data_IF_841875589966
#
_entry.id   IF_841875589966
#
_cell.length_a   1.000
_cell.length_b   1.000
_cell.length_c   1.000
_cell.angle_alpha   90.00
_cell.angle_beta   90.00
_cell.angle_gamma   90.00
#
_symmetry.space_group_name_H-M   'P 1'
#
loop_
_entity.id
_entity.type
_entity.pdbx_description
1 polymer ?
#
# COMPACT_ATOMS: atom_id res chain seq x y z
N UNK A 1 -8.50 9.16 7.15
CA UNK A 1 -8.92 7.98 6.23
C UNK A 1 -10.30 7.61 5.91
N UNK A 2 -10.38 7.16 7.23
CA UNK A 2 -11.75 6.13 7.13
C UNK A 2 -12.72 7.12 7.12
N UNK A 3 -13.20 8.50 7.71
CA UNK A 3 -14.47 9.26 7.65
C UNK A 3 -14.29 9.87 6.03
N UNK A 4 -15.56 10.07 5.37
CA UNK A 4 -15.89 10.18 4.44
C UNK A 4 -16.00 11.85 4.24
N UNK A 5 -16.66 12.10 5.62
CA UNK A 5 -16.57 13.72 5.83
C UNK A 5 -15.19 14.38 6.33
N UNK A 6 -14.59 13.61 6.88
CA UNK A 6 -12.99 14.00 7.05
C UNK A 6 -12.11 14.14 5.15
N UNK A 7 -12.08 13.28 4.60
CA UNK A 7 -11.79 12.80 3.61
C UNK A 7 -12.34 14.34 2.58
N UNK A 8 -14.15 14.13 2.49
CA UNK A 8 -14.14 15.48 1.19
C UNK A 8 -13.65 16.73 1.85
N UNK A 9 -13.95 17.37 3.34
CA UNK A 9 -13.73 18.16 3.57
C UNK A 9 -11.63 18.75 3.64
N UNK A 10 -10.72 17.74 3.42
CA UNK A 10 -9.86 17.88 3.32
C UNK A 10 -9.31 18.01 2.05
N UNK A 11 -10.31 17.07 0.87
CA UNK A 11 -10.01 17.29 -0.70
C UNK A 11 -10.56 18.99 -0.80
N UNK A 12 -11.91 19.37 -0.08
CA UNK A 12 -12.35 20.68 -0.41
C UNK A 12 -11.23 21.90 -0.17
N UNK A 13 -10.55 21.85 1.13
CA UNK A 13 -9.64 22.62 1.85
C UNK A 13 -8.54 23.19 1.04
N UNK A 14 -8.04 21.66 0.27
CA UNK A 14 -6.94 21.39 -0.74
C UNK A 14 -7.26 22.66 -1.62
N UNK A 15 -8.51 22.10 -2.54
CA UNK A 15 -9.25 22.61 -3.55
C UNK A 15 -9.05 24.01 -3.74
N UNK A 16 -9.68 24.73 -2.58
CA UNK A 16 -9.85 25.70 -2.21
C UNK A 16 -8.46 26.36 -1.72
N UNK A 17 -7.84 25.79 -1.21
CA UNK A 17 -5.94 26.20 -1.15
C UNK A 17 -5.32 27.07 -2.06
N UNK A 18 -5.66 25.91 -3.72
CA UNK A 18 -4.92 25.76 -4.37
C UNK A 18 -4.98 25.81 -5.54
N UNK A 19 -6.37 25.94 -5.31
CA UNK A 19 -7.38 25.85 -7.05
C UNK A 19 -7.50 24.59 -7.62
N UNK A 20 -7.14 23.71 -7.68
CA UNK A 20 -7.17 21.69 -8.01
C UNK A 20 -6.14 20.84 -7.36
N UNK A 21 -6.71 19.83 -7.75
CA UNK A 21 -5.45 18.53 -7.86
C UNK A 21 -5.18 17.73 -8.76
N UNK A 22 -3.83 17.25 -9.19
CA UNK A 22 -3.41 17.19 -10.22
C UNK A 22 -3.58 15.25 -9.77
N UNK A 23 -3.10 15.27 -9.13
CA UNK A 23 -2.49 13.76 -8.56
C UNK A 23 -3.03 13.30 -7.37
N UNK A 24 -3.09 12.14 -6.96
CA UNK A 24 -3.40 11.76 -5.11
C UNK A 24 -2.08 10.10 -5.10
N UNK A 25 -1.74 10.36 -3.97
CA UNK A 25 -0.83 8.88 -3.53
C UNK A 25 -1.65 8.62 -2.48
N UNK A 26 -2.25 7.76 -2.49
CA UNK A 26 -2.75 7.05 -1.73
C UNK A 26 -2.03 5.63 -0.77
N UNK A 27 -0.89 6.46 0.15
CA UNK A 27 -0.28 5.77 0.79
C UNK A 27 -0.37 5.63 2.42
N UNK A 28 -1.49 6.46 2.45
CA UNK A 28 -2.02 5.86 3.88
C UNK A 28 -2.45 4.54 4.06
N UNK A 29 -1.78 3.64 5.29
CA UNK A 29 -1.82 2.21 5.74
C UNK A 29 -1.55 1.64 6.96
N UNK A 30 -1.44 0.31 7.06
CA UNK A 30 -1.55 -0.31 8.46
C UNK A 30 -0.81 -1.31 8.06
N UNK A 31 -0.07 -2.02 8.81
CA UNK A 31 0.09 -3.58 8.70
C UNK A 31 0.38 -3.80 10.45
N UNK A 32 -0.55 -4.74 10.53
CA UNK A 32 -0.61 -5.53 12.04
C UNK A 32 -0.63 -7.22 11.87
N UNK A 33 1.29 -7.94 11.71
CA UNK A 33 0.98 -9.72 12.09
C UNK A 33 0.19 -10.26 13.07
N UNK A 34 -0.73 -11.06 12.76
CA UNK A 34 -1.31 -11.62 13.24
C UNK A 34 -1.25 -13.47 12.47
N UNK A 35 -1.61 -14.32 13.05
CA UNK A 35 -1.82 -15.62 12.50
C UNK A 35 -3.01 -15.57 12.35
N UNK A 36 -3.81 -16.44 11.17
CA UNK A 36 -4.96 -16.47 11.33
C UNK A 36 -5.39 -17.76 12.35
N UNK A 37 -4.50 -18.87 13.15
CA UNK A 37 -4.88 -19.55 14.08
C UNK A 37 -3.52 -19.62 14.83
N UNK A 38 -3.37 -19.58 15.80
CA UNK A 38 -2.21 -19.55 16.39
C UNK A 38 -2.64 -20.61 17.61
N UNK A 39 -2.07 -21.95 17.01
CA UNK A 39 -1.71 -23.26 17.86
C UNK A 39 -1.37 -23.36 19.43
N UNK A 40 -0.32 -22.22 19.85
CA UNK A 40 0.35 -21.84 21.25
C UNK A 40 0.01 -21.44 21.93
N UNK A 41 -1.09 -20.16 21.84
CA UNK A 41 -2.07 -19.16 22.35
C UNK A 41 -3.30 -18.64 21.45
N UNK A 42 -3.88 -20.14 21.40
CA UNK A 42 -5.21 -19.96 20.89
C UNK A 42 -5.96 -18.85 21.34
N UNK A 43 -6.87 -17.59 20.48
CA UNK A 43 -7.30 -16.42 20.82
C UNK A 43 -6.66 -15.38 21.54
N UNK A 44 -5.22 -15.80 21.52
CA UNK A 44 -4.32 -14.88 22.18
C UNK A 44 -3.91 -13.46 21.29
N UNK A 45 -3.10 -12.32 21.61
CA UNK A 45 -2.96 -11.52 21.31
C UNK A 45 -2.12 -11.36 20.28
N UNK A 46 -1.29 -12.28 18.97
CA UNK A 46 -1.15 -12.62 17.83
C UNK A 46 -1.83 -13.71 17.01
N UNK A 47 -3.31 -14.32 17.26
CA UNK A 47 -3.91 -14.55 16.79
C UNK A 47 -4.79 -13.16 16.00
N UNK A 48 -5.55 -13.19 14.59
CA UNK A 48 -6.36 -12.50 14.69
C UNK A 48 -7.35 -12.72 14.50
N UNK A 49 -7.75 -11.48 15.69
CA UNK A 49 -9.46 -11.08 16.11
C UNK A 49 -10.26 -9.97 14.95
N UNK A 50 -11.50 -10.01 14.97
CA UNK A 50 -12.54 -9.01 14.09
C UNK A 50 -11.77 -7.57 14.08
N UNK A 51 -11.56 -7.30 15.60
CA UNK A 51 -10.96 -5.86 15.36
C UNK A 51 -10.11 -5.44 14.36
N UNK A 52 -8.96 -6.31 14.81
CA UNK A 52 -7.52 -6.50 13.79
C UNK A 52 -7.75 -6.26 12.71
N UNK A 53 -8.83 -7.40 12.16
CA UNK A 53 -9.23 -7.34 10.90
C UNK A 53 -9.69 -5.99 10.29
N UNK A 54 -10.87 -5.76 10.67
CA UNK A 54 -11.34 -4.61 10.20
C UNK A 54 -10.71 -3.31 10.27
N UNK A 55 -10.00 -2.98 11.20
CA UNK A 55 -9.21 -1.58 11.79
C UNK A 55 -8.15 -1.88 10.43
N UNK A 56 -7.50 -3.41 9.81
CA UNK A 56 -6.47 -3.00 8.70
C UNK A 56 -7.14 -2.80 6.97
N UNK A 57 -8.62 -3.38 7.22
CA UNK A 57 -9.55 -3.51 6.47
C UNK A 57 -9.89 -2.00 6.30
N UNK A 58 -10.36 -1.21 6.81
CA UNK A 58 -11.09 0.16 6.72
C UNK A 58 -10.07 1.40 6.35
N UNK A 59 -8.64 0.81 7.03
CA UNK A 59 -7.36 2.01 6.64
C UNK A 59 -7.48 1.75 5.15
N UNK A 60 -6.37 0.09 4.81
CA UNK A 60 -6.58 0.01 3.83
C UNK A 60 -7.51 -0.26 2.14
N UNK A 61 -8.25 -0.34 2.65
CA UNK A 61 -8.87 -0.70 1.51
C UNK A 61 -10.32 0.57 1.42
N UNK A 62 -11.42 0.68 2.69
CA UNK A 62 -12.04 1.60 2.55
C UNK A 62 -11.48 3.11 2.53
N UNK A 63 -10.18 3.36 3.32
CA UNK A 63 -9.45 4.68 3.29
C UNK A 63 -9.09 4.95 1.86
N UNK A 64 -8.26 4.10 1.18
CA UNK A 64 -8.13 4.15 -0.50
C UNK A 64 -9.32 4.64 -1.39
N UNK A 65 -10.79 3.58 -1.09
CA UNK A 65 -11.14 4.23 -1.37
C UNK A 65 -12.13 5.42 -1.58
N UNK A 66 -12.39 5.67 -0.51
CA UNK A 66 -13.06 7.16 0.23
C UNK A 66 -11.97 8.46 -0.54
N UNK A 67 -10.78 8.42 -0.70
CA UNK A 67 -9.61 9.23 -1.14
C UNK A 67 -10.05 9.46 -2.78
N UNK A 68 -9.56 7.99 -2.95
CA UNK A 68 -9.95 8.11 -4.80
C UNK A 68 -11.10 8.38 -5.23
N UNK A 69 -12.36 8.17 -4.39
CA UNK A 69 -13.52 8.27 -5.13
C UNK A 69 -13.50 10.34 -5.05
N UNK A 70 -13.13 10.98 -3.82
CA UNK A 70 -13.27 12.14 -3.88
C UNK A 70 -12.44 13.14 -4.58
N UNK A 71 -11.05 12.92 -4.51
CA UNK A 71 -10.34 12.88 -5.79
C UNK A 71 -10.91 12.60 -7.00
N UNK A 72 -11.27 11.62 -7.59
CA UNK A 72 -11.57 11.02 -8.82
C UNK A 72 -12.61 11.85 -9.63
N UNK A 73 -13.45 12.86 -8.67
CA UNK A 73 -14.42 13.52 -9.56
C UNK A 73 -13.78 14.61 -9.85
N UNK A 74 -12.54 15.51 -9.51
CA UNK A 74 -12.31 16.34 -9.50
C UNK A 74 -11.02 16.16 -10.49
N UNK A 75 -10.78 14.96 -10.47
CA UNK A 75 -10.13 15.05 -11.65
C UNK A 75 -10.51 14.54 -13.11
N UNK A 76 -11.84 13.72 -13.23
CA UNK A 76 -12.72 13.76 -14.22
C UNK A 76 -12.63 14.87 -14.57
N UNK A 77 -13.58 15.61 -13.82
CA UNK A 77 -14.42 17.37 -14.07
C UNK A 77 -13.03 18.06 -15.41
N UNK A 78 -11.84 18.02 -14.57
CA UNK A 78 -10.37 18.41 -15.08
C UNK A 78 -10.41 17.73 -16.48
N UNK A 79 -11.06 16.59 -16.42
CA UNK A 79 -10.00 15.57 -17.60
C UNK A 79 -8.43 15.36 -17.97
N UNK A 80 -8.04 15.64 -17.06
CA UNK A 80 -6.27 14.98 -16.61
C UNK A 80 -6.22 15.05 -14.92
N UNK A 81 -5.22 13.39 -14.67
CA UNK A 81 -4.86 13.35 -13.67
C UNK A 81 -4.15 12.21 -13.47
N UNK A 82 -3.95 11.63 -12.16
CA UNK A 82 -3.25 10.29 -12.11
C UNK A 82 -3.60 10.45 -10.68
N UNK A 83 -3.97 8.85 -10.04
CA UNK A 83 -4.09 8.16 -8.66
C UNK A 83 -3.16 7.00 -9.24
N UNK A 84 -2.10 7.21 -7.31
CA UNK A 84 -1.14 6.32 -7.55
C UNK A 84 -1.74 5.68 -6.03
N UNK A 85 -1.98 4.10 -6.07
CA UNK A 85 -2.11 3.43 -4.89
C UNK A 85 -1.26 2.80 -4.39
N UNK A 86 -0.71 3.00 -3.52
CA UNK A 86 0.37 2.23 -2.74
C UNK A 86 -0.10 0.84 -2.24
N UNK A 87 0.35 -0.16 -3.58
CA UNK A 87 0.59 -2.04 -2.92
C UNK A 87 1.31 -2.59 -2.46
N UNK A 88 2.18 -3.38 -2.32
CA UNK A 88 2.90 -4.23 -1.65
C UNK A 88 2.97 -5.70 -2.26
N UNK A 89 4.60 -6.28 -2.49
CA UNK A 89 4.57 -7.45 -2.89
C UNK A 89 3.83 -8.37 -2.34
N UNK A 90 3.78 -8.45 -0.67
CA UNK A 90 2.80 -9.27 -0.34
C UNK A 90 1.43 -9.17 -0.60
N UNK A 91 0.73 -8.52 -1.67
CA UNK A 91 -0.75 -8.75 -2.53
C UNK A 91 -0.29 -9.76 -3.59
N UNK A 92 0.72 -9.69 -3.82
CA UNK A 92 0.91 -10.84 -4.59
C UNK A 92 1.73 -12.02 -3.90
N UNK A 93 2.56 -12.35 -3.63
CA UNK A 93 3.09 -13.41 -3.01
C UNK A 93 2.20 -14.05 -1.62
N UNK A 94 1.48 -13.47 -0.99
CA UNK A 94 0.63 -13.60 0.77
C UNK A 94 2.17 -13.19 1.20
N UNK A 95 1.72 -13.30 2.36
CA UNK A 95 2.67 -13.12 3.49
C UNK A 95 2.51 -13.83 4.94
N UNK A 96 3.10 -14.95 5.65
CA UNK A 96 2.98 -15.63 6.94
C UNK A 96 3.12 -14.45 7.88
N UNK A 97 1.97 -14.59 8.55
CA UNK A 97 1.22 -13.86 9.71
C UNK A 97 1.31 -12.63 9.55
N UNK A 98 0.40 -12.47 7.62
CA UNK A 98 0.03 -11.23 7.75
C UNK A 98 -0.98 -11.15 6.74
N UNK A 99 -1.85 -12.22 6.55
CA UNK A 99 -3.09 -12.23 5.51
C UNK A 99 -3.70 -11.63 5.10
N UNK A 100 -4.62 -10.56 6.23
CA UNK A 100 -5.06 -9.72 6.52
C UNK A 100 -4.62 -8.37 5.27
N UNK A 101 -3.52 -7.97 6.70
CA UNK A 101 -2.75 -7.02 5.56
C UNK A 101 -2.57 -7.44 3.82
N UNK A 102 -1.95 -8.92 3.57
CA UNK A 102 -2.00 -9.04 2.45
C UNK A 102 -2.85 -9.59 1.23
N UNK A 103 -4.36 -9.58 1.74
CA UNK A 103 -5.47 -9.03 1.27
C UNK A 103 -5.64 -7.90 0.57
N UNK A 104 -5.51 -7.25 1.80
CA UNK A 104 -6.02 -5.94 1.18
C UNK A 104 -5.31 -5.26 0.62
N UNK A 105 -3.92 -5.39 -0.16
CA UNK A 105 -2.54 -4.96 -0.28
C UNK A 105 -3.28 -5.70 -1.67
N UNK A 106 -3.45 -6.98 -2.12
CA UNK A 106 -4.17 -7.80 -3.23
C UNK A 106 -5.51 -6.92 -3.55
N UNK A 107 -6.09 -6.40 -2.61
CA UNK A 107 -7.51 -5.65 -3.52
C UNK A 107 -7.06 -4.42 -4.57
N UNK A 108 -5.62 -3.90 -3.56
CA UNK A 108 -5.33 -2.59 -3.97
C UNK A 108 -4.72 -3.01 -5.96
N UNK A 109 -4.49 -3.82 -6.49
CA UNK A 109 -4.31 -4.19 -7.43
C UNK A 109 -5.17 -4.33 -8.68
N UNK A 110 -6.49 -4.81 -7.86
CA UNK A 110 -7.79 -5.12 -8.64
C UNK A 110 -7.93 -3.56 -8.53
N UNK A 111 -8.10 -2.61 -7.76
CA UNK A 111 -8.52 -1.31 -7.95
C UNK A 111 -7.96 -0.53 -8.52
N UNK A 112 -6.76 -0.75 -8.61
CA UNK A 112 -5.74 0.09 -10.02
C UNK A 112 -6.50 -0.40 -11.26
N UNK A 113 -6.66 -2.06 -11.62
CA UNK A 113 -6.83 -2.05 -12.75
C UNK A 113 -8.01 -1.88 -13.32
N UNK A 114 -9.24 -2.21 -12.29
CA UNK A 114 -10.32 -1.57 -12.80
C UNK A 114 -10.85 0.06 -13.12
N UNK A 115 -10.41 0.92 -11.71
CA UNK A 115 -10.26 2.45 -12.01
C UNK A 115 -9.79 2.32 -13.24
N UNK A 116 -8.64 2.42 -13.86
CA UNK A 116 -7.70 2.31 -15.17
C UNK A 116 -8.78 2.61 -16.06
N UNK A 117 -9.69 1.19 -15.89
CA UNK A 117 -10.48 0.86 -17.11
C UNK A 117 -11.55 1.84 -17.12
N UNK A 118 -12.51 2.13 -15.70
CA UNK A 118 -13.46 3.27 -15.51
C UNK A 118 -13.04 4.73 -15.66
N UNK A 119 -11.13 4.95 -15.41
CA UNK A 119 -11.43 6.70 -15.15
C UNK A 119 -10.67 6.75 -16.74
N UNK A 120 -10.36 5.96 -17.77
CA UNK A 120 -9.02 6.47 -18.65
C UNK A 120 -9.91 7.11 -19.87
N UNK A 121 -11.13 6.51 -20.09
CA UNK A 121 -11.82 7.62 -21.05
C UNK A 121 -11.59 9.03 -20.46
N UNK A 122 -12.12 9.43 -19.42
CA UNK A 122 -11.82 11.08 -19.05
C UNK A 122 -10.46 11.40 -18.79
N UNK A 123 -9.49 10.63 -19.32
CA UNK A 123 -8.20 10.93 -19.39
C UNK A 123 -7.71 11.24 -17.92
N UNK A 124 -8.19 10.27 -17.29
CA UNK A 124 -7.22 10.19 -15.78
C UNK A 124 -6.33 8.52 -15.43
N UNK A 125 -5.54 8.08 -15.47
CA UNK A 125 -4.40 7.27 -15.01
C UNK A 125 -4.58 7.03 -13.53
N UNK A 126 -4.52 5.46 -13.45
CA UNK A 126 -4.39 4.69 -12.56
C UNK A 126 -3.15 3.50 -11.93
N UNK A 127 -2.53 4.26 -11.51
CA UNK A 127 -0.99 2.98 -11.33
C UNK A 127 -0.88 3.00 -9.81
N UNK A 128 -0.30 1.78 -9.89
CA UNK A 128 0.00 0.92 -8.21
C UNK A 128 1.71 1.26 -8.24
N UNK A 129 2.29 1.32 -7.03
CA UNK A 129 3.67 1.23 -6.76
C UNK A 129 3.26 -0.23 -5.54
N UNK A 130 4.45 -0.83 -5.47
CA UNK A 130 4.70 -2.37 -4.75
C UNK A 130 5.74 -2.33 -4.07
N UNK A 131 5.96 -1.59 -3.06
CA UNK A 131 7.19 -1.53 -2.32
C UNK A 131 7.64 -3.38 -1.77
N UNK A 132 8.78 -3.96 -1.68
CA UNK A 132 8.87 -4.94 -1.21
C UNK A 132 9.70 -4.53 0.23
N UNK A 133 10.41 -5.29 1.06
CA UNK A 133 11.33 -4.65 2.24
C UNK A 133 11.97 -3.55 1.67
N UNK A 134 11.88 -2.42 2.40
CA UNK A 134 12.62 -0.92 2.25
C UNK A 134 13.56 -0.74 3.79
N UNK A 135 13.97 0.21 3.67
CA UNK A 135 14.34 0.70 4.94
C UNK A 135 13.43 0.95 5.86
N UNK A 136 13.77 1.32 7.68
CA UNK A 136 12.90 2.02 8.60
C UNK A 136 12.15 2.59 8.25
N UNK A 137 10.45 2.29 8.44
CA UNK A 137 9.42 3.21 8.87
C UNK A 137 8.54 3.18 10.14
N UNK A 138 7.65 3.75 9.82
CA UNK A 138 6.56 4.12 10.82
C UNK A 138 5.71 2.95 11.00
N UNK A 139 5.98 2.15 10.07
CA UNK A 139 4.89 0.61 9.50
C UNK A 139 6.36 -0.40 10.38
N UNK A 140 7.68 -0.40 10.65
CA UNK A 140 8.29 -1.12 10.98
C UNK A 140 8.38 -0.98 12.25
N UNK A 141 8.02 -0.72 13.19
CA UNK A 141 7.84 -0.82 14.90
C UNK A 141 8.76 -2.09 15.60
N UNK A 142 9.27 -1.43 16.78
CA UNK A 142 10.19 -2.80 17.58
C UNK A 142 8.49 -3.77 17.47
N UNK A 143 7.17 -3.67 18.01
CA UNK A 143 6.23 -4.20 18.43
C UNK A 143 5.94 -5.06 16.88
N UNK A 144 5.73 -4.50 15.58
CA UNK A 144 5.68 -5.02 14.29
C UNK A 144 6.81 -6.03 14.29
N UNK A 145 7.71 -5.85 14.43
CA UNK A 145 9.02 -6.92 14.68
C UNK A 145 9.02 -8.18 15.30
N UNK A 146 8.15 -7.60 16.56
CA UNK A 146 8.08 -8.66 17.49
C UNK A 146 6.86 -9.48 17.10
N UNK A 147 5.84 -9.39 16.77
CA UNK A 147 4.86 -9.56 16.56
C UNK A 147 5.22 -10.50 14.92
N UNK A 148 5.89 -9.76 14.18
CA UNK A 148 6.57 -10.68 12.95
C UNK A 148 7.04 -12.10 13.12
N UNK A 149 8.14 -11.55 14.11
CA UNK A 149 8.90 -12.74 14.45
C UNK A 149 8.02 -14.14 15.76
N UNK A 150 7.35 -13.52 16.07
CA UNK A 150 6.64 -14.96 16.41
C UNK A 150 5.94 -15.58 15.61
N UNK A 151 5.11 -14.23 14.70
CA UNK A 151 4.42 -15.45 13.86
C UNK A 151 5.10 -16.60 13.07
N UNK A 152 6.25 -15.80 13.13
CA UNK A 152 7.56 -16.86 12.23
C UNK A 152 8.46 -17.24 12.92
N UNK A 153 8.02 -17.90 13.95
CA UNK A 153 8.84 -18.68 14.81
C UNK A 153 10.16 -18.15 15.08
N UNK A 154 10.64 -16.92 14.95
CA UNK A 154 11.95 -15.75 14.74
C UNK A 154 12.21 -14.87 15.53
N UNK A 155 13.10 -14.68 16.17
CA UNK A 155 13.54 -13.27 16.56
C UNK A 155 13.71 -12.39 16.12
N UNK A 156 13.61 -11.05 16.89
CA UNK A 156 13.43 -9.54 16.31
C UNK A 156 14.65 -9.49 15.08
N UNK A 157 16.04 -10.09 15.66
CA UNK A 157 17.41 -10.12 15.19
C UNK A 157 17.49 -11.28 13.86
N UNK A 158 17.19 -12.06 14.07
CA UNK A 158 16.96 -13.24 12.53
C UNK A 158 15.65 -12.49 11.56
N UNK A 159 14.63 -11.79 11.89
CA UNK A 159 13.38 -11.16 11.07
C UNK A 159 14.54 -9.90 10.16
N UNK A 160 15.35 -9.06 11.36
CA UNK A 160 16.36 -7.97 10.74
C UNK A 160 17.34 -8.24 9.83
N UNK A 161 17.90 -9.73 10.68
CA UNK A 161 18.74 -10.06 9.64
C UNK A 161 18.47 -10.37 8.02
N UNK A 162 17.29 -10.87 8.01
CA UNK A 162 16.56 -11.48 6.58
C UNK A 162 16.73 -10.13 5.62
N UNK A 163 16.27 -8.46 5.99
CA UNK A 163 15.88 -7.55 5.41
C UNK A 163 17.05 -7.04 4.68
N UNK A 164 18.57 -7.82 4.94
CA UNK A 164 19.51 -7.73 3.84
C UNK A 164 19.92 -8.90 3.18
N UNK A 165 19.71 -9.77 3.06
CA UNK A 165 20.09 -11.05 2.22
C UNK A 165 19.15 -11.09 1.23
N UNK A 166 20.53 -11.52 0.34
CA UNK A 166 20.33 -12.36 -0.95
C UNK A 166 19.73 -13.43 -1.29
N UNK A 167 19.31 -14.09 0.04
CA UNK A 167 17.79 -15.38 0.11
C UNK A 167 16.93 -14.96 0.04
N UNK A 168 16.84 -13.50 0.11
CA UNK A 168 15.04 -12.55 0.28
C UNK A 168 14.98 -11.87 -0.53
N UNK A 169 16.43 -11.26 -0.69
CA UNK A 169 15.71 -9.57 -1.77
C UNK A 169 17.07 -10.32 -2.23
N UNK A 170 17.07 -10.26 -3.83
CA UNK A 170 18.07 -10.96 -4.94
C UNK A 170 19.32 -9.48 -4.82
N UNK A 171 19.27 -8.34 -4.80
CA UNK A 171 19.67 -6.89 -4.82
C UNK A 171 20.11 -7.07 -3.33
N UNK A 172 20.16 -7.89 -2.19
CA UNK A 172 21.21 -8.07 -1.17
C UNK A 172 20.96 -7.03 -0.23
N UNK A 173 19.49 -5.82 -0.73
CA UNK A 173 19.72 -4.81 0.41
C UNK A 173 18.38 -4.51 1.00
N UNK A 174 17.64 -4.09 2.09
CA UNK A 174 16.61 -3.26 1.77
C UNK A 174 16.32 -2.30 0.51
N UNK A 175 15.25 -1.50 0.00
CA UNK A 175 14.89 -0.47 -0.96
C UNK A 175 14.95 0.69 -0.08
N UNK A 176 15.85 1.49 -0.16
CA UNK A 176 15.38 3.23 0.01
C UNK A 176 14.26 3.74 -0.34
N UNK A 177 13.67 4.36 0.53
CA UNK A 177 12.19 4.97 0.44
C UNK A 177 12.14 5.75 -1.01
N UNK A 178 13.40 6.88 -1.18
CA UNK A 178 13.63 7.51 -2.54
C UNK A 178 13.27 6.51 -3.25
N UNK A 179 13.62 5.44 -3.40
CA UNK A 179 13.76 4.59 -5.10
C UNK A 179 12.19 4.97 -5.33
N UNK A 180 11.35 4.65 -4.14
CA UNK A 180 9.75 4.40 -4.47
C UNK A 180 9.35 5.69 -4.64
N UNK A 181 9.78 6.54 -3.86
CA UNK A 181 8.93 8.21 -3.78
C UNK A 181 9.47 9.28 -5.83
N UNK A 182 10.95 8.35 -6.10
CA UNK A 182 10.95 8.87 -7.90
C UNK A 182 10.28 8.15 -8.66
N UNK A 183 9.34 6.70 -8.30
CA UNK A 183 8.95 6.38 -8.87
C UNK A 183 7.68 6.75 -9.50
N UNK A 184 7.19 7.70 -7.85
CA UNK A 184 5.86 8.00 -7.74
C UNK A 184 5.63 9.11 -8.17
N UNK A 185 7.22 10.06 -8.53
CA UNK A 185 7.15 11.26 -9.36
C UNK A 185 7.29 11.07 -10.35
N UNK A 186 7.56 9.78 -11.05
CA UNK A 186 7.60 9.72 -12.75
C UNK A 186 6.13 9.41 -13.02
N UNK A 187 5.32 8.97 -12.41
CA UNK A 187 4.26 8.75 -12.33
C UNK A 187 3.54 10.05 -12.16
N UNK A 188 4.09 10.59 -11.64
CA UNK A 188 2.65 12.14 -11.64
C UNK A 188 2.97 12.64 -12.72
N UNK A 189 4.60 12.89 -13.19
CA UNK A 189 5.20 13.61 -14.59
C UNK A 189 4.60 13.22 -15.79
N UNK A 190 4.06 14.09 -16.65
CA UNK A 190 3.50 13.39 -18.11
C UNK A 190 4.53 12.43 -18.86
N UNK A 191 5.75 11.91 -18.09
CA UNK A 191 6.88 11.19 -19.27
C UNK A 191 6.08 9.49 -19.51
N UNK A 192 5.17 9.60 -18.32
CA UNK A 192 4.20 8.90 -18.42
C UNK A 192 2.51 8.47 -18.78
N UNK A 193 2.49 9.45 -19.55
CA UNK A 193 1.22 9.87 -19.88
C UNK A 193 0.50 8.60 -20.98
N UNK A 194 1.32 7.54 -21.28
CA UNK A 194 0.60 6.36 -21.64
C UNK A 194 0.72 5.25 -20.72
N UNK A 195 1.01 5.53 -19.25
CA UNK A 195 0.98 4.17 -18.18
C UNK A 195 -0.28 4.34 -17.53
N UNK A 196 -1.17 3.50 -17.35
CA UNK A 196 -2.03 3.43 -16.46
C UNK A 196 -2.42 1.44 -16.47
N UNK A 197 -3.61 1.42 -15.49
CA UNK A 197 -3.71 -0.25 -15.45
C UNK A 197 -2.28 -0.78 -14.25
N UNK A 198 -1.44 -0.47 -14.44
CA UNK A 198 -0.33 -1.69 -14.05
C UNK A 198 0.04 -1.05 -12.56
N UNK A 199 0.68 -2.18 -11.98
CA UNK A 199 1.42 -2.32 -10.89
C UNK A 199 2.71 -2.56 -10.55
N UNK A 200 3.70 -1.42 -10.74
CA UNK A 200 5.10 -1.76 -10.69
C UNK A 200 5.61 -2.38 -9.33
N UNK A 201 6.29 -3.20 -9.26
CA UNK A 201 6.91 -4.09 -7.98
C UNK A 201 8.42 -3.19 -8.02
N UNK A 202 8.75 -2.74 -7.03
CA UNK A 202 9.97 -1.75 -6.35
C UNK A 202 10.17 -2.43 -4.89
N UNK A 203 10.87 -4.01 -5.34
CA UNK A 203 11.07 -4.99 -4.30
C UNK A 203 12.61 -6.10 -4.59
N UNK A 204 13.22 -4.93 -5.09
CA UNK A 204 14.68 -5.64 -5.24
C UNK A 204 14.94 -6.85 -5.74
N UNK A 205 14.00 -7.40 -7.04
CA UNK A 205 14.00 -8.71 -7.59
C UNK A 205 13.22 -9.84 -6.48
N UNK A 206 12.81 -9.61 -5.34
CA UNK A 206 11.99 -10.43 -4.27
C UNK A 206 10.94 -10.92 -4.95
N UNK A 207 10.11 -10.25 -5.08
CA UNK A 207 8.88 -10.51 -6.39
C UNK A 207 9.31 -10.73 -7.42
N UNK A 208 8.28 -11.73 -8.10
CA UNK A 208 7.91 -11.92 -10.04
C UNK A 208 6.89 -11.34 -10.68
N UNK A 209 6.44 -10.31 -10.17
CA UNK A 209 4.88 -9.72 -10.05
C UNK A 209 3.97 -10.63 -11.22
#
# INVERSE_FOLDING_TARGET
VTSREQVEAAVSATVERFGTIDAVVNNAGINIPRLLVDPKDPHGPYELDDATFEKITMINQKGLYLVSQAVGRILVEKGKGVIINMASEAGLEGSEGQSAYAATKAAVYSYTRSWAKELGKYNVRVVGVAPGIMEATGLRTLAYEEALGYTRGKTVDEIRAGYASTSTTPLGRSGQLREVADLVAYYISDRSSYITGITTNVAGGKTRG
#
